data_IF_632031487495
#
_entry.id   IF_632031487495
#
_cell.length_a   1.000
_cell.length_b   1.000
_cell.length_c   1.000
_cell.angle_alpha   90.00
_cell.angle_beta   90.00
_cell.angle_gamma   90.00
#
_symmetry.space_group_name_H-M   'P 1'
#
loop_
_entity.id
_entity.type
_entity.pdbx_description
1 polymer ?
#
# COMPACT_ATOMS: atom_id res chain seq x y z
N UNK A 1 30.95 0.20 8.18
CA UNK A 1 29.61 -0.72 9.29
C UNK A 1 29.06 -1.37 7.99
N UNK A 2 29.27 -2.86 7.83
CA UNK A 2 28.64 -3.78 6.71
C UNK A 2 27.16 -3.59 7.56
N UNK A 3 26.50 -4.11 6.35
CA UNK A 3 25.01 -3.73 6.06
C UNK A 3 23.87 -4.77 7.09
N UNK A 4 23.04 -4.40 7.88
CA UNK A 4 22.48 -4.44 9.02
C UNK A 4 21.83 -6.35 9.06
N UNK A 5 22.65 -6.82 7.90
CA UNK A 5 22.02 -8.36 7.40
C UNK A 5 22.88 -9.10 6.76
N UNK A 6 22.97 -10.35 8.25
CA UNK A 6 24.47 -11.58 7.75
C UNK A 6 24.09 -12.31 6.55
N UNK A 7 22.34 -12.17 5.92
CA UNK A 7 22.75 -13.09 4.66
C UNK A 7 21.92 -11.93 3.98
N UNK A 8 22.79 -12.07 2.61
CA UNK A 8 22.19 -11.50 1.22
C UNK A 8 20.36 -12.26 1.24
N UNK A 9 19.46 -11.28 1.21
CA UNK A 9 18.04 -12.05 1.30
C UNK A 9 17.92 -12.16 -0.06
N UNK A 10 18.19 -13.77 -0.31
CA UNK A 10 18.05 -14.49 -1.49
C UNK A 10 17.48 -14.12 -2.44
N UNK A 11 17.31 -14.39 -3.85
CA UNK A 11 16.29 -14.15 -4.60
C UNK A 11 14.97 -14.80 -4.64
N UNK A 12 15.45 -16.31 -4.11
CA UNK A 12 14.09 -16.59 -3.49
C UNK A 12 13.15 -16.44 -2.73
N UNK A 13 13.80 -15.47 -1.82
CA UNK A 13 13.07 -14.84 -0.76
C UNK A 13 12.53 -13.58 -1.33
N UNK A 14 12.97 -12.59 -2.21
CA UNK A 14 12.32 -11.73 -3.04
C UNK A 14 11.01 -12.21 -3.79
N UNK A 15 11.28 -13.36 -4.89
CA UNK A 15 10.23 -13.68 -5.76
C UNK A 15 9.47 -14.48 -4.67
N UNK A 16 9.77 -15.03 -3.69
CA UNK A 16 8.07 -15.55 -2.96
C UNK A 16 7.50 -14.76 -2.52
N UNK A 17 7.60 -13.34 -2.41
CA UNK A 17 7.39 -11.98 -1.96
C UNK A 17 6.61 -11.76 -2.93
N UNK A 18 7.42 -11.43 -4.11
CA UNK A 18 6.87 -10.89 -5.28
C UNK A 18 5.16 -11.67 -5.65
N UNK A 19 5.10 -13.18 -5.92
CA UNK A 19 4.08 -14.26 -6.10
C UNK A 19 3.21 -14.25 -5.03
N UNK A 20 3.40 -14.13 -3.59
CA UNK A 20 2.53 -13.53 -3.12
C UNK A 20 1.85 -12.04 -3.09
N UNK A 21 2.68 -11.14 -3.36
CA UNK A 21 1.94 -9.61 -3.77
C UNK A 21 0.82 -10.39 -4.92
N UNK A 22 1.66 -10.55 -5.80
CA UNK A 22 0.76 -10.45 -7.30
C UNK A 22 -0.82 -11.24 -7.26
N UNK A 23 -0.43 -12.16 -5.98
CA UNK A 23 -1.97 -12.94 -5.91
C UNK A 23 -2.83 -12.31 -4.85
N UNK A 24 -2.02 -11.68 -4.14
CA UNK A 24 -3.28 -11.13 -2.86
C UNK A 24 -3.47 -9.94 -3.29
N UNK A 25 -3.22 -9.30 -3.81
CA UNK A 25 -3.08 -7.33 -4.31
C UNK A 25 -2.72 -7.05 -5.38
N UNK A 26 -4.13 -6.57 -6.46
CA UNK A 26 -4.18 -5.55 -6.86
C UNK A 26 -3.23 -4.24 -6.71
N UNK A 27 -1.69 -4.22 -8.08
CA UNK A 27 -0.98 -2.72 -7.76
C UNK A 27 -1.39 -2.00 -8.05
N UNK A 28 -1.62 -0.46 -7.53
CA UNK A 28 -2.29 0.64 -7.92
C UNK A 28 -1.13 1.07 -8.11
N UNK A 29 -0.65 2.03 -9.39
CA UNK A 29 0.50 3.00 -9.78
C UNK A 29 0.02 4.29 -9.79
N UNK A 30 -0.04 5.17 -8.69
CA UNK A 30 -0.69 6.30 -8.97
C UNK A 30 0.49 7.36 -9.14
N UNK A 31 0.22 7.71 -9.97
CA UNK A 31 1.14 9.25 -10.64
C UNK A 31 0.10 10.55 -9.94
N UNK A 32 0.82 10.93 -8.87
CA UNK A 32 0.15 12.43 -8.21
C UNK A 32 1.21 13.49 -8.79
N UNK A 33 0.52 14.53 -8.87
CA UNK A 33 1.16 15.77 -9.10
C UNK A 33 2.00 16.30 -7.35
N UNK A 34 3.30 16.63 -7.99
CA UNK A 34 4.35 16.65 -7.10
C UNK A 34 3.79 17.68 -5.85
N UNK A 35 4.05 17.33 -4.51
CA UNK A 35 2.95 17.98 -3.81
C UNK A 35 1.65 17.44 -2.75
N UNK A 36 1.10 16.40 -3.76
CA UNK A 36 0.06 16.29 -3.13
C UNK A 36 0.00 14.81 -2.41
N UNK A 37 1.00 13.63 -2.65
CA UNK A 37 1.34 13.16 -2.16
C UNK A 37 1.64 13.41 -0.05
N UNK A 38 2.47 14.77 -0.02
CA UNK A 38 2.60 14.73 1.26
C UNK A 38 1.05 15.33 2.00
N UNK A 39 0.21 16.02 1.36
CA UNK A 39 -1.58 16.40 1.37
C UNK A 39 -2.44 14.87 2.07
N UNK A 40 -2.29 13.52 1.04
CA UNK A 40 -2.70 12.63 0.94
C UNK A 40 -2.38 11.55 2.78
N UNK A 41 -0.89 12.08 2.65
CA UNK A 41 -0.42 11.61 3.88
C UNK A 41 -0.56 12.22 5.35
N UNK A 42 -0.78 13.44 5.21
CA UNK A 42 -1.34 14.15 6.02
C UNK A 42 -3.25 14.08 6.41
N UNK A 43 -4.00 13.68 5.38
CA UNK A 43 -4.76 13.07 5.27
C UNK A 43 -5.28 11.56 6.08
N UNK A 44 -4.37 11.13 5.58
CA UNK A 44 -4.01 10.03 6.63
C UNK A 44 -3.64 9.64 7.58
N UNK A 45 -3.41 10.33 7.95
CA UNK A 45 -2.19 10.72 9.55
C UNK A 45 -3.40 11.17 9.91
N UNK A 46 -4.44 11.78 9.71
CA UNK A 46 -5.00 12.55 10.63
C UNK A 46 -6.35 11.88 10.81
N UNK A 47 -7.01 10.65 9.89
CA UNK A 47 -7.68 9.33 9.94
C UNK A 47 -7.50 8.70 10.92
N UNK A 48 -5.93 8.14 11.30
CA UNK A 48 -5.72 7.62 12.20
C UNK A 48 -5.17 5.89 10.92
N UNK A 49 -5.17 5.96 9.85
CA UNK A 49 -5.50 5.59 8.66
C UNK A 49 -3.42 5.04 7.99
N UNK A 50 -3.37 3.79 7.71
CA UNK A 50 -2.18 3.92 6.45
C UNK A 50 -2.37 4.81 5.07
N UNK A 51 -1.75 5.07 4.98
CA UNK A 51 -1.76 6.09 3.42
C UNK A 51 -2.51 5.36 2.58
N UNK A 52 -2.59 3.17 2.40
CA UNK A 52 -2.77 2.61 1.35
C UNK A 52 -4.19 1.97 1.69
N UNK A 53 -4.76 2.30 3.66
CA UNK A 53 -5.87 2.43 3.91
C UNK A 53 -6.96 3.02 3.56
N UNK A 54 -6.20 4.42 3.52
CA UNK A 54 -6.96 5.59 3.21
C UNK A 54 -7.20 5.74 2.02
N UNK A 55 -6.54 5.32 0.81
CA UNK A 55 -6.70 5.41 -0.79
C UNK A 55 -8.02 4.50 -0.94
N UNK A 56 -7.73 2.76 -0.22
CA UNK A 56 -8.67 1.91 -0.57
C UNK A 56 -10.22 2.65 -0.21
N UNK A 57 -10.09 2.80 1.13
CA UNK A 57 -11.72 3.18 1.56
C UNK A 57 -12.15 4.36 1.00
N UNK A 58 -11.06 5.46 0.40
CA UNK A 58 -11.45 6.57 -0.60
C UNK A 58 -12.04 6.63 -1.43
N UNK A 59 -11.19 5.69 -2.39
CA UNK A 59 -11.46 4.99 -3.30
C UNK A 59 -12.51 3.69 -3.77
N UNK A 60 -12.94 3.23 -2.56
CA UNK A 60 -14.48 2.23 -2.32
C UNK A 60 -15.25 2.87 -2.14
N UNK A 61 -15.51 4.44 -1.28
CA UNK A 61 -16.53 5.31 -1.09
C UNK A 61 -17.14 6.04 -2.57
N UNK A 62 -15.75 6.46 -3.23
CA UNK A 62 -15.65 7.08 -4.49
C UNK A 62 -16.40 5.95 -5.46
N UNK A 63 -16.27 4.72 -5.58
CA UNK A 63 -16.78 3.74 -6.73
C UNK A 63 -18.07 3.53 -6.13
N UNK A 64 -18.61 3.82 -4.72
CA UNK A 64 -20.04 3.24 -4.69
C UNK A 64 -19.66 1.59 -3.59
N UNK A 65 -18.59 1.19 -3.46
CA UNK A 65 -18.39 -0.35 -2.91
C UNK A 65 -18.62 -0.24 -1.50
N UNK A 66 -18.27 1.23 -1.16
CA UNK A 66 -18.17 1.05 0.92
C UNK A 66 -19.74 0.81 1.01
N UNK A 67 -20.58 -0.29 0.45
CA UNK A 67 -21.40 -1.18 1.70
C UNK A 67 -21.74 -2.36 1.44
N UNK A 68 -20.36 -2.66 1.30
CA UNK A 68 -20.15 -4.65 1.99
C UNK A 68 -19.34 -4.67 2.79
N UNK A 69 -19.24 -4.63 4.26
CA UNK A 69 -18.80 -4.97 5.45
C UNK A 69 -19.35 -6.55 5.04
N UNK A 70 -17.47 -6.86 4.78
CA UNK A 70 -17.15 -8.20 4.51
C UNK A 70 -17.20 -8.92 6.42
N UNK A 71 -18.61 -9.69 6.55
CA UNK A 71 -18.66 -10.12 7.46
C UNK A 71 -17.80 -11.85 7.23
#
# INVERSE_FOLDING_TARGET
>A
MPGKYETPRGKAATDAKRRYYEKTYDRLYPAVKKGKKELYIAAAKATGKSLNEWIETTLDAAAGIGGKDHE
#
